data_IF_977890965892
#
_entry.id   IF_977890965892
#
_cell.length_a   1.000
_cell.length_b   1.000
_cell.length_c   1.000
_cell.angle_alpha   90.00
_cell.angle_beta   90.00
_cell.angle_gamma   90.00
#
_symmetry.space_group_name_H-M   'P 1'
#
loop_
_entity.id
_entity.type
_entity.pdbx_description
1 polymer ?
#
# COMPACT_ATOMS: atom_id res chain seq x y z
N UNK A 1 -22.04 10.60 -2.43
CA UNK A 1 -21.31 10.23 -0.96
C UNK A 1 -20.33 10.60 -0.58
N UNK A 2 -18.93 10.91 -1.35
CA UNK A 2 -17.74 11.60 0.16
C UNK A 2 -18.18 13.03 -0.20
N UNK A 3 -19.07 13.85 -1.21
CA UNK A 3 -18.31 15.08 -1.46
C UNK A 3 -19.69 15.54 -0.16
N UNK A 4 -20.76 15.05 -0.09
CA UNK A 4 -22.01 15.11 0.92
C UNK A 4 -21.16 15.37 2.28
N UNK A 5 -20.44 14.64 2.68
CA UNK A 5 -19.43 14.29 3.84
C UNK A 5 -18.60 15.52 3.80
N UNK A 6 -17.87 16.20 2.78
CA UNK A 6 -17.72 17.38 3.02
C UNK A 6 -17.90 18.23 2.89
N UNK A 7 -19.03 18.71 2.58
CA UNK A 7 -20.20 19.65 2.88
C UNK A 7 -20.93 19.35 4.63
N UNK A 8 -21.13 18.48 4.87
CA UNK A 8 -21.32 18.07 6.12
C UNK A 8 -19.90 18.95 7.00
N UNK A 9 -18.67 18.55 6.78
CA UNK A 9 -17.69 18.89 7.26
C UNK A 9 -17.71 20.64 7.26
N UNK A 10 -17.53 20.96 6.17
CA UNK A 10 -17.48 22.66 5.95
C UNK A 10 -18.81 23.24 6.66
N UNK A 11 -19.78 22.52 6.67
CA UNK A 11 -20.93 23.39 7.70
C UNK A 11 -20.64 23.38 8.92
N UNK A 12 -20.02 22.32 9.59
CA UNK A 12 -19.37 21.89 10.94
C UNK A 12 -18.96 22.95 11.07
N UNK A 13 -17.74 23.46 10.48
CA UNK A 13 -16.67 24.48 10.53
C UNK A 13 -16.99 25.90 10.93
N UNK A 14 -18.31 26.08 10.09
CA UNK A 14 -19.36 27.54 9.50
C UNK A 14 -19.85 27.52 11.05
N UNK A 15 -20.23 25.86 11.38
CA UNK A 15 -21.25 26.66 12.51
C UNK A 15 -20.34 26.52 13.77
N UNK A 16 -18.83 26.04 14.04
CA UNK A 16 -17.75 26.47 14.88
C UNK A 16 -17.45 28.03 15.15
N UNK A 17 -17.60 28.46 14.18
CA UNK A 17 -16.92 29.54 13.56
C UNK A 17 -17.78 30.44 14.27
N UNK A 18 -19.30 30.45 14.01
CA UNK A 18 -20.50 31.30 14.46
C UNK A 18 -20.34 31.23 16.17
N UNK A 19 -19.76 29.61 16.45
CA UNK A 19 -20.36 29.78 18.01
C UNK A 19 -18.65 30.76 18.58
N UNK A 20 -17.94 30.56 17.93
CA UNK A 20 -16.70 31.16 18.53
C UNK A 20 -17.05 32.47 18.52
N UNK A 21 -17.59 32.88 17.48
CA UNK A 21 -17.46 34.74 17.11
C UNK A 21 -18.97 35.02 18.48
N UNK A 22 -19.83 34.48 18.59
CA UNK A 22 -21.00 34.62 19.69
C UNK A 22 -20.00 34.74 20.67
N UNK A 23 -19.17 33.95 21.47
CA UNK A 23 -18.13 33.83 22.59
C UNK A 23 -17.32 35.48 22.81
N UNK A 24 -16.72 35.89 21.26
CA UNK A 24 -15.90 36.82 21.23
C UNK A 24 -16.42 37.87 21.35
N UNK A 25 -18.16 38.10 20.65
CA UNK A 25 -18.62 39.37 20.92
C UNK A 25 -19.36 39.72 22.25
N UNK A 26 -19.38 38.21 23.23
CA UNK A 26 -19.99 38.46 24.57
C UNK A 26 -18.82 38.75 25.43
N UNK A 27 -17.92 38.60 24.72
CA UNK A 27 -16.33 38.85 26.26
C UNK A 27 -16.46 40.43 25.84
N UNK A 28 -16.11 40.91 24.54
CA UNK A 28 -16.20 42.34 24.12
C UNK A 28 -17.19 43.29 24.68
N UNK A 29 -18.42 42.99 24.98
CA UNK A 29 -19.65 43.67 25.70
C UNK A 29 -19.37 43.38 27.13
N UNK A 30 -18.77 42.42 27.80
CA UNK A 30 -18.39 42.39 29.24
C UNK A 30 -17.34 43.56 29.30
N UNK A 31 -16.29 43.32 28.55
CA UNK A 31 -14.52 44.06 29.00
C UNK A 31 -14.89 44.99 27.74
N UNK A 32 -15.46 46.13 27.98
CA UNK A 32 -15.32 47.21 26.38
C UNK A 32 -13.83 47.92 27.38
N UNK A 33 -12.86 48.17 26.02
CA UNK A 33 -11.68 48.99 26.80
C UNK A 33 -10.46 48.17 26.41
N UNK A 34 -10.71 46.59 26.52
CA UNK A 34 -9.26 45.71 26.54
C UNK A 34 -8.90 46.02 25.07
N UNK A 35 -7.71 45.67 24.63
CA UNK A 35 -7.07 45.62 23.78
C UNK A 35 -7.33 44.19 23.06
N UNK A 36 -6.80 44.08 21.79
CA UNK A 36 -7.16 42.50 21.30
C UNK A 36 -6.57 41.51 21.77
N UNK A 37 -4.76 42.00 22.40
CA UNK A 37 -4.29 40.49 22.73
C UNK A 37 -4.30 40.43 23.86
N UNK A 38 -5.43 40.84 25.22
CA UNK A 38 -5.73 40.78 26.20
C UNK A 38 -7.33 40.00 25.97
N UNK A 39 -7.45 39.69 25.28
CA UNK A 39 -8.71 38.85 24.99
C UNK A 39 -8.63 37.52 24.88
N UNK A 40 -9.47 36.71 26.13
CA UNK A 40 -9.45 35.01 26.18
C UNK A 40 -9.72 34.69 24.99
N UNK A 41 -11.21 34.94 24.19
CA UNK A 41 -11.43 34.33 22.83
C UNK A 41 -10.86 34.74 21.62
N UNK A 42 -10.05 33.62 21.25
CA UNK A 42 -9.14 33.81 20.07
C UNK A 42 -10.02 33.40 18.84
N UNK A 43 -10.77 34.34 17.88
CA UNK A 43 -11.15 33.91 16.26
C UNK A 43 -10.24 32.58 16.13
N UNK A 44 -10.76 31.98 15.09
CA UNK A 44 -10.01 30.92 13.90
C UNK A 44 -9.53 31.52 13.35
N UNK A 45 -8.17 31.75 12.95
CA UNK A 45 -7.82 31.94 11.31
C UNK A 45 -7.94 31.57 10.36
N UNK A 46 -8.97 31.97 9.18
CA UNK A 46 -8.78 31.35 8.09
C UNK A 46 -8.18 29.90 7.59
N UNK A 47 -6.72 30.63 7.71
CA UNK A 47 -5.69 29.98 7.20
C UNK A 47 -6.09 28.59 7.73
N UNK A 48 -6.32 28.48 9.04
CA UNK A 48 -6.49 27.16 9.93
C UNK A 48 -7.69 26.38 9.55
N UNK A 49 -8.62 27.09 9.12
CA UNK A 49 -9.73 26.46 8.39
C UNK A 49 -9.17 26.01 6.90
N UNK A 50 -8.62 26.54 6.01
CA UNK A 50 -8.35 25.96 5.03
C UNK A 50 -7.33 24.44 5.30
N UNK A 51 -6.63 24.65 6.14
CA UNK A 51 -5.64 23.31 6.45
C UNK A 51 -6.35 22.26 6.72
N UNK A 52 -7.43 22.95 8.12
CA UNK A 52 -8.17 21.60 8.48
C UNK A 52 -8.87 21.09 7.19
N UNK A 53 -9.61 21.93 6.45
CA UNK A 53 -10.19 20.86 5.34
C UNK A 53 -9.64 20.34 4.14
N UNK A 54 -8.60 21.13 4.09
CA UNK A 54 -7.12 20.49 3.49
C UNK A 54 -7.06 18.54 3.92
N UNK A 55 -6.47 18.79 5.19
CA UNK A 55 -6.21 17.80 5.85
C UNK A 55 -6.98 17.16 5.71
N UNK A 56 -8.73 16.98 5.74
CA UNK A 56 -9.53 16.04 6.14
C UNK A 56 -10.25 15.39 4.89
N UNK A 57 -10.06 16.33 3.25
CA UNK A 57 -10.39 15.73 2.27
C UNK A 57 -9.21 14.85 1.56
N UNK A 58 -7.87 15.10 1.92
CA UNK A 58 -6.36 14.17 2.04
C UNK A 58 -7.06 12.88 2.53
N UNK A 59 -7.12 13.00 3.87
CA UNK A 59 -7.58 11.75 4.57
C UNK A 59 -8.50 11.29 4.23
N UNK A 60 -9.59 11.59 3.62
CA UNK A 60 -10.90 11.04 2.91
C UNK A 60 -10.88 10.35 2.45
N UNK A 61 -9.83 10.82 1.22
CA UNK A 61 -9.15 10.55 -0.24
C UNK A 61 -8.58 9.11 -0.08
N UNK A 62 -7.37 9.18 0.75
CA UNK A 62 -7.31 7.65 1.66
C UNK A 62 -8.27 6.87 2.02
N UNK A 63 -9.13 7.22 2.40
CA UNK A 63 -10.28 6.31 2.64
C UNK A 63 -11.27 5.56 1.68
N UNK A 64 -11.37 6.41 0.77
CA UNK A 64 -11.47 6.08 -0.35
C UNK A 64 -10.84 5.00 -1.29
N UNK A 65 -9.37 5.35 -1.23
CA UNK A 65 -8.96 4.13 -1.89
C UNK A 65 -9.01 2.99 -0.79
N UNK A 66 -8.68 3.08 0.40
CA UNK A 66 -9.22 1.86 1.63
C UNK A 66 -10.08 1.00 1.19
N UNK A 67 -11.27 1.97 1.00
CA UNK A 67 -12.44 1.02 0.44
C UNK A 67 -12.87 0.54 -0.95
N UNK A 68 -12.28 1.30 -1.95
CA UNK A 68 -11.97 0.71 -3.23
C UNK A 68 -11.24 -0.11 -3.45
N UNK A 69 -9.75 -0.78 -2.55
CA UNK A 69 -8.94 -1.83 -2.46
C UNK A 69 -9.75 -3.14 -1.71
N UNK A 70 -10.57 -2.90 -1.41
CA UNK A 70 -11.60 -3.88 -0.38
C UNK A 70 -12.81 -4.53 -1.49
N UNK A 71 -13.26 -3.68 -2.26
CA UNK A 71 -14.24 -3.83 -2.95
C UNK A 71 -13.82 -4.44 -4.88
N UNK A 72 -12.79 -4.18 -4.91
CA UNK A 72 -12.18 -4.52 -6.52
C UNK A 72 -11.27 -5.61 -6.07
N UNK A 73 -10.37 -5.63 -5.41
CA UNK A 73 -9.73 -6.75 -4.55
C UNK A 73 -9.65 -8.39 -5.36
N UNK A 74 -9.25 -9.42 -5.76
CA UNK A 74 -9.88 -10.62 -6.23
C UNK A 74 -9.69 -11.25 -4.68
N UNK A 75 -10.51 -12.07 -3.99
CA UNK A 75 -10.65 -12.62 -3.14
C UNK A 75 -9.20 -13.05 -2.15
N UNK A 76 -8.62 -13.02 -1.29
CA UNK A 76 -7.43 -13.35 -1.34
C UNK A 76 -6.01 -12.95 -1.56
N UNK A 77 -6.27 -11.80 -2.89
CA UNK A 77 -4.77 -10.99 -2.92
C UNK A 77 -5.23 -9.33 -2.43
N UNK A 78 -3.87 -8.93 -3.17
CA UNK A 78 -3.63 -7.31 -2.70
C UNK A 78 -3.72 -6.52 -3.93
N UNK A 79 -4.40 -5.26 -3.87
CA UNK A 79 -4.42 -4.79 -5.04
C UNK A 79 -3.37 -3.33 -3.90
N UNK A 80 -2.36 -2.50 -4.75
CA UNK A 80 -1.94 -1.59 -4.65
C UNK A 80 -2.61 -0.30 -5.79
N UNK A 81 -3.20 0.98 -4.81
CA UNK A 81 -3.76 1.47 -5.64
C UNK A 81 -2.87 2.79 -4.88
N UNK A 82 -2.03 3.56 -5.64
CA UNK A 82 -1.02 4.87 -5.36
C UNK A 82 -2.75 5.86 -5.95
N UNK A 83 -2.76 6.27 -4.49
CA UNK A 83 -3.76 7.45 -4.14
C UNK A 83 -3.17 8.99 -5.09
N UNK A 84 -1.61 9.28 -5.18
CA UNK A 84 -1.59 10.52 -5.83
C UNK A 84 -1.92 10.25 -7.73
N UNK A 85 -1.23 9.15 -8.19
CA UNK A 85 -1.23 8.78 -9.34
C UNK A 85 -3.04 8.73 -9.78
N UNK A 86 -3.91 7.90 -8.70
CA UNK A 86 -4.98 7.94 -9.59
C UNK A 86 -5.78 9.60 -9.05
N UNK A 87 -5.98 10.57 -8.18
CA UNK A 87 -6.16 11.84 -8.21
C UNK A 87 -5.64 12.62 -9.58
N UNK A 88 -4.42 12.76 -9.91
CA UNK A 88 -4.20 13.55 -11.00
C UNK A 88 -4.70 12.77 -12.22
N UNK A 89 -4.65 11.15 -12.01
CA UNK A 89 -5.02 10.54 -13.69
C UNK A 89 -6.88 10.89 -13.36
N UNK A 90 -7.44 10.74 -12.36
CA UNK A 90 -8.85 11.56 -12.63
C UNK A 90 -8.91 12.95 -12.33
N UNK A 91 -7.66 13.84 -12.95
CA UNK A 91 -7.55 15.35 -13.01
C UNK A 91 -8.00 16.22 -11.74
N UNK A 92 -7.69 15.54 -10.28
CA UNK A 92 -8.06 16.16 -9.01
C UNK A 92 -7.26 16.71 -7.68
N UNK A 93 -7.07 17.88 -8.53
CA UNK A 93 -6.34 18.67 -7.09
C UNK A 93 -6.46 18.92 -5.38
N UNK A 94 -6.90 18.29 -5.05
CA UNK A 94 -7.71 18.87 -3.33
C UNK A 94 -7.18 20.44 -3.22
N UNK A 95 -6.11 20.30 -3.26
CA UNK A 95 -5.13 21.68 -2.57
C UNK A 95 -6.07 22.78 -3.80
N UNK A 96 -5.35 22.72 -5.43
CA UNK A 96 -6.28 23.63 -6.12
C UNK A 96 -7.72 24.01 -5.90
N UNK A 97 -8.40 22.80 -5.20
CA UNK A 97 -9.76 22.64 -5.71
C UNK A 97 -10.14 24.03 -4.40
N UNK A 98 -9.57 23.73 -3.04
CA UNK A 98 -9.47 24.45 -2.05
C UNK A 98 -9.35 25.88 -2.30
N UNK A 99 -8.42 25.83 -2.83
CA UNK A 99 -7.54 27.55 -2.63
C UNK A 99 -8.49 28.46 -3.57
N UNK A 100 -8.88 27.79 -4.71
CA UNK A 100 -10.34 28.26 -5.30
C UNK A 100 -11.48 28.47 -5.00
N UNK A 101 -11.92 27.70 -3.72
CA UNK A 101 -13.10 27.96 -3.11
C UNK A 101 -14.01 26.76 -3.54
N UNK A 102 -13.82 26.08 -4.15
CA UNK A 102 -14.19 24.78 -5.11
C UNK A 102 -14.13 23.83 -4.19
N UNK A 103 -15.05 22.41 -4.11
CA UNK A 103 -15.46 21.73 -3.35
C UNK A 103 -14.82 20.56 -4.15
N UNK A 104 -13.11 19.55 -4.00
CA UNK A 104 -12.89 18.28 -4.33
C UNK A 104 -13.85 17.44 -4.69
N UNK A 105 -13.60 16.90 -5.95
CA UNK A 105 -14.81 15.81 -6.31
C UNK A 105 -14.16 14.52 -5.79
N UNK A 106 -14.58 13.94 -4.42
CA UNK A 106 -14.31 13.06 -3.96
C UNK A 106 -15.35 11.87 -5.30
N UNK A 107 -16.49 12.34 -5.07
CA UNK A 107 -17.41 11.13 -5.79
C UNK A 107 -17.20 10.35 -7.23
N UNK A 108 -16.64 11.77 -7.87
CA UNK A 108 -15.72 11.71 -9.26
C UNK A 108 -14.23 10.69 -9.21
N UNK A 109 -13.52 10.97 -7.85
CA UNK A 109 -12.24 9.95 -7.76
C UNK A 109 -13.06 8.69 -7.41
N UNK A 110 -13.88 8.48 -6.86
CA UNK A 110 -14.47 7.13 -6.59
C UNK A 110 -15.08 6.21 -7.76
N UNK A 111 -15.50 7.33 -8.43
CA UNK A 111 -16.46 6.69 -10.19
C UNK A 111 -15.35 6.13 -10.77
N UNK A 112 -14.07 7.11 -10.71
CA UNK A 112 -12.92 7.20 -12.00
C UNK A 112 -12.18 5.71 -11.40
N UNK A 113 -11.92 5.12 -9.93
CA UNK A 113 -11.75 3.98 -9.46
C UNK A 113 -12.01 2.85 -9.44
N UNK A 114 -13.63 3.05 -9.64
CA UNK A 114 -14.26 1.97 -9.74
C UNK A 114 -14.86 1.55 -11.23
N UNK A 115 -14.48 2.58 -11.93
CA UNK A 115 -14.23 2.00 -13.82
C UNK A 115 -12.85 2.06 -13.69
N UNK A 116 -11.86 1.88 -13.19
CA UNK A 116 -10.31 1.42 -13.89
C UNK A 116 -10.48 0.24 -13.00
N UNK A 117 -11.15 0.04 -11.81
CA UNK A 117 -10.81 -1.63 -11.20
C UNK A 117 -12.37 -2.50 -10.89
N UNK A 118 -12.81 -2.10 -11.35
CA UNK A 118 -14.18 -3.02 -11.52
C UNK A 118 -13.61 -4.26 -12.37
N UNK A 119 -14.65 -5.74 -11.86
CA UNK A 119 -14.37 -6.54 -12.59
C UNK A 119 -12.74 -7.30 -13.08
N UNK A 120 -12.62 -7.67 -14.04
CA UNK A 120 -11.53 -8.83 -14.54
C UNK A 120 -10.48 -7.00 -14.26
N UNK A 121 -10.76 -6.42 -14.68
CA UNK A 121 -9.68 -5.42 -14.84
C UNK A 121 -8.72 -5.31 -13.04
N UNK A 122 -9.16 -5.11 -12.03
CA UNK A 122 -9.04 -5.08 -10.81
C UNK A 122 -8.03 -6.23 -10.89
N UNK A 123 -8.59 -7.66 -11.21
CA UNK A 123 -7.98 -8.50 -11.28
C UNK A 123 -6.23 -9.06 -11.73
N UNK A 124 -6.72 -8.48 -13.00
CA UNK A 124 -5.35 -8.28 -14.06
C UNK A 124 -4.22 -7.21 -13.13
N UNK A 125 -4.84 -6.37 -12.75
CA UNK A 125 -3.62 -5.05 -12.50
C UNK A 125 -3.14 -5.59 -10.89
N UNK A 126 -4.15 -6.90 -10.35
CA UNK A 126 -3.36 -7.18 -8.95
C UNK A 126 -2.45 -8.12 -9.27
N UNK A 127 -2.91 -8.75 -10.51
CA UNK A 127 -1.93 -10.45 -10.78
C UNK A 127 -0.45 -9.58 -11.17
N UNK A 128 -0.85 -8.25 -12.18
CA UNK A 128 0.51 -7.58 -12.78
C UNK A 128 1.53 -6.86 -11.44
N UNK A 129 0.61 -6.64 -10.63
CA UNK A 129 1.77 -6.15 -9.45
C UNK A 129 2.17 -7.26 -8.66
N UNK A 130 1.41 -8.33 -8.28
CA UNK A 130 2.11 -9.36 -7.77
C UNK A 130 3.49 -10.16 -8.41
N UNK A 131 3.28 -10.06 -9.64
CA UNK A 131 4.18 -10.46 -11.03
C UNK A 131 5.43 -9.73 -10.87
N UNK A 132 5.47 -8.17 -10.96
CA UNK A 132 6.79 -7.74 -10.69
C UNK A 132 7.02 -7.28 -9.09
N UNK A 133 6.29 -8.29 -8.55
CA UNK A 133 6.89 -7.74 -7.22
C UNK A 133 7.80 -9.33 -6.87
N UNK A 134 7.18 -10.24 -7.64
CA UNK A 134 7.91 -11.43 -7.69
C UNK A 134 9.12 -11.19 -8.40
N UNK A 135 8.97 -10.56 -9.49
CA UNK A 135 10.54 -10.17 -10.45
C UNK A 135 11.58 -9.48 -10.04
N UNK A 136 11.12 -8.52 -8.97
CA UNK A 136 11.77 -7.96 -7.95
C UNK A 136 12.37 -8.63 -6.86
N UNK A 137 11.84 -9.26 -6.33
CA UNK A 137 11.83 -9.56 -5.12
C UNK A 137 13.10 -11.03 -5.22
N UNK A 138 12.91 -11.32 -6.59
CA UNK A 138 13.49 -12.82 -7.05
C UNK A 138 14.92 -11.92 -8.30
N UNK A 139 14.64 -11.34 -7.97
CA UNK A 139 15.55 -10.53 -9.32
C UNK A 139 15.71 -10.96 -10.07
N UNK A 140 14.41 -11.62 -11.24
CA UNK A 140 14.66 -12.26 -12.43
C UNK A 140 15.27 -11.32 -13.52
N UNK A 141 15.63 -11.72 -14.26
CA UNK A 141 15.91 -11.08 -15.58
C UNK A 141 15.33 -11.85 -16.84
N UNK A 142 15.34 -11.11 -17.94
CA UNK A 142 15.38 -11.76 -19.47
C UNK A 142 16.13 -13.40 -19.49
N UNK A 143 17.53 -13.26 -19.11
CA UNK A 143 18.52 -13.90 -18.92
C UNK A 143 18.62 -14.72 -17.76
N UNK A 144 17.53 -14.57 -16.83
CA UNK A 144 17.98 -15.20 -15.63
C UNK A 144 17.54 -16.73 -15.63
N UNK A 145 18.80 -17.60 -15.72
CA UNK A 145 18.55 -19.16 -15.93
C UNK A 145 17.99 -19.60 -14.41
N UNK A 146 16.61 -20.21 -14.81
CA UNK A 146 15.89 -20.35 -13.58
C UNK A 146 16.21 -22.02 -13.39
N UNK A 147 17.13 -22.81 -12.45
CA UNK A 147 17.90 -23.79 -12.15
C UNK A 147 16.76 -24.66 -11.78
N UNK A 148 16.83 -25.55 -13.39
CA UNK A 148 16.08 -26.71 -12.86
C UNK A 148 16.87 -27.65 -12.37
N UNK A 149 16.64 -28.11 -11.42
CA UNK A 149 17.35 -29.18 -10.77
C UNK A 149 16.06 -30.83 -10.70
N UNK A 150 17.07 -31.64 -10.03
CA UNK A 150 16.22 -33.14 -10.49
C UNK A 150 15.13 -32.85 -9.22
N UNK A 151 15.04 -32.34 -8.05
CA UNK A 151 14.13 -32.08 -6.95
C UNK A 151 13.54 -30.47 -7.12
N UNK A 152 13.22 -29.81 -8.11
CA UNK A 152 12.49 -28.44 -8.33
C UNK A 152 13.14 -27.75 -9.45
N UNK A 153 12.41 -26.48 -8.88
CA UNK A 153 13.04 -24.99 -9.81
C UNK A 153 13.83 -24.49 -8.65
N UNK A 154 15.27 -23.89 -8.46
CA UNK A 154 15.88 -23.23 -7.52
C UNK A 154 16.03 -21.50 -8.05
N UNK A 155 15.57 -20.77 -7.30
CA UNK A 155 16.00 -19.52 -7.90
C UNK A 155 16.60 -18.26 -6.80
N UNK A 156 17.55 -17.72 -7.01
CA UNK A 156 18.37 -16.94 -5.94
C UNK A 156 17.83 -15.42 -5.42
N UNK A 157 17.13 -15.22 -4.43
CA UNK A 157 17.09 -13.67 -4.36
C UNK A 157 18.14 -13.13 -3.39
N UNK A 158 18.29 -11.95 -3.92
CA UNK A 158 19.62 -10.66 -2.74
C UNK A 158 18.44 -9.89 -1.75
N UNK A 159 18.91 -10.95 -0.83
CA UNK A 159 18.31 -10.10 0.52
C UNK A 159 19.14 -9.49 1.80
N UNK A 160 19.44 -8.19 1.55
CA UNK A 160 20.14 -7.67 2.85
C UNK A 160 19.80 -8.24 4.72
N UNK A 161 20.83 -9.15 5.21
CA UNK A 161 20.57 -9.03 6.46
C UNK A 161 21.39 -8.16 6.91
N UNK A 162 21.07 -8.05 8.74
CA UNK A 162 22.10 -7.69 9.64
C UNK A 162 21.58 -8.39 10.86
N UNK A 163 23.06 -8.28 11.86
CA UNK A 163 23.20 -9.00 12.57
C UNK A 163 22.14 -8.31 13.92
N UNK A 164 21.48 -9.28 14.73
CA UNK A 164 20.65 -9.33 15.50
C UNK A 164 21.34 -8.94 16.79
N UNK A 165 21.05 -7.97 17.69
CA UNK A 165 20.92 -7.22 18.85
C UNK A 165 21.16 -8.00 20.05
N UNK A 166 20.25 -9.05 19.78
CA UNK A 166 19.36 -9.82 20.50
C UNK A 166 20.25 -11.14 21.32
N UNK A 167 21.40 -11.42 19.98
CA UNK A 167 21.70 -12.56 20.06
C UNK A 167 22.71 -13.26 18.98
N UNK A 168 24.19 -13.31 19.45
CA UNK A 168 25.10 -13.81 18.53
C UNK A 168 24.68 -15.06 17.44
N UNK A 169 25.19 -14.63 16.35
CA UNK A 169 24.80 -15.65 14.73
C UNK A 169 23.54 -15.43 14.73
N UNK A 170 22.74 -15.12 15.12
CA UNK A 170 21.51 -14.37 14.74
C UNK A 170 21.45 -13.22 13.80
N UNK A 171 20.34 -13.39 12.78
CA UNK A 171 20.22 -12.06 11.63
C UNK A 171 18.85 -12.26 11.50
N UNK A 172 18.54 -10.62 11.05
CA UNK A 172 17.05 -10.68 10.64
C UNK A 172 17.45 -9.69 9.20
N UNK A 173 15.94 -9.78 8.25
CA UNK A 173 16.48 -9.22 7.31
C UNK A 173 16.29 -7.35 7.31
N UNK A 174 17.37 -7.34 6.56
CA UNK A 174 17.90 -5.85 6.83
C UNK A 174 16.76 -4.40 6.39
N UNK A 175 16.62 -3.48 7.34
CA UNK A 175 15.32 -2.26 7.00
C UNK A 175 15.88 -2.32 5.53
N UNK A 176 16.57 -2.08 4.62
CA UNK A 176 16.25 -1.71 3.74
C UNK A 176 15.95 -2.90 2.44
N UNK A 177 15.85 -4.06 3.02
CA UNK A 177 15.20 -5.18 1.79
C UNK A 177 13.77 -5.67 3.11
N UNK A 178 13.35 -5.49 4.04
CA UNK A 178 12.48 -5.37 4.49
C UNK A 178 11.03 -5.23 3.72
N UNK A 179 10.94 -4.17 2.90
CA UNK A 179 9.85 -4.02 2.06
C UNK A 179 9.70 -4.46 0.38
N UNK A 180 11.06 -5.09 0.04
CA UNK A 180 11.17 -5.77 -0.85
C UNK A 180 10.29 -7.35 -0.34
N UNK A 181 11.04 -7.54 0.71
CA UNK A 181 11.21 -9.41 0.37
C UNK A 181 9.14 -9.15 1.08
N UNK A 182 8.21 -8.15 2.17
CA UNK A 182 7.03 -7.84 2.39
C UNK A 182 6.35 -7.81 1.33
N UNK A 183 6.51 -7.20 0.12
CA UNK A 183 6.06 -7.52 -1.36
C UNK A 183 5.83 -8.80 -2.44
N UNK A 184 7.05 -9.79 -1.82
CA UNK A 184 7.90 -10.60 -2.43
C UNK A 184 6.93 -11.75 -1.67
N UNK A 185 6.84 -11.82 -0.82
CA UNK A 185 5.98 -12.59 0.23
C UNK A 185 4.21 -12.28 -0.33
N UNK A 186 3.93 -11.16 -0.19
CA UNK A 186 2.60 -11.18 -1.06
C UNK A 186 2.09 -11.53 -2.21
N UNK A 187 3.14 -11.06 -3.64
CA UNK A 187 3.18 -11.56 -4.62
C UNK A 187 3.40 -13.42 -4.80
N UNK A 188 3.89 -14.03 -4.30
CA UNK A 188 4.03 -14.95 -4.32
C UNK A 188 2.41 -15.74 -3.22
N UNK A 189 2.04 -14.98 -2.26
CA UNK A 189 0.61 -15.27 -1.54
C UNK A 189 -0.19 -15.08 -2.77
N UNK A 190 -0.61 -13.70 -3.75
CA UNK A 190 -1.43 -13.51 -4.73
C UNK A 190 -1.22 -14.42 -6.00
N UNK A 191 0.30 -15.17 -6.22
CA UNK A 191 0.52 -15.91 -7.49
C UNK A 191 -0.14 -17.76 -7.02
N UNK A 192 -0.15 -17.93 -5.57
CA UNK A 192 -0.67 -19.10 -4.80
C UNK A 192 -2.26 -19.15 -4.92
N UNK A 193 -2.64 -17.61 -4.83
CA UNK A 193 -3.99 -18.41 -4.80
C UNK A 193 -4.53 -18.08 -6.14
N UNK A 194 -3.91 -17.78 -7.16
CA UNK A 194 -4.33 -17.41 -9.06
C UNK A 194 -4.37 -18.74 -9.42
N UNK A 195 -3.41 -19.41 -8.54
CA UNK A 195 -2.76 -20.84 -9.56
C UNK A 195 -3.32 -22.28 -8.23
N UNK A 196 -4.56 -21.97 -7.76
CA UNK A 196 -5.61 -23.01 -6.85
C UNK A 196 -4.27 -23.66 -6.00
N UNK A 197 -3.26 -22.87 -5.44
CA UNK A 197 -2.59 -23.35 -4.52
C UNK A 197 -2.69 -23.24 -3.33
N UNK A 198 -3.91 -23.04 -2.62
CA UNK A 198 -4.27 -22.68 -1.44
C UNK A 198 -4.00 -23.36 -0.34
N UNK A 199 -3.23 -24.18 -0.04
CA UNK A 199 -2.37 -24.39 0.84
C UNK A 199 -0.96 -23.63 1.12
N UNK A 200 -0.36 -23.42 0.21
CA UNK A 200 0.93 -22.62 -0.07
C UNK A 200 0.16 -21.22 0.18
N UNK A 201 -1.08 -20.43 -0.50
CA UNK A 201 -1.06 -19.87 0.18
C UNK A 201 -1.80 -19.30 1.26
N UNK A 202 -2.40 -20.01 2.11
CA UNK A 202 -2.62 -20.14 3.76
C UNK A 202 -1.27 -19.59 4.57
N UNK A 203 -0.36 -20.84 3.97
CA UNK A 203 0.93 -20.53 4.98
C UNK A 203 1.77 -19.14 4.60
N UNK A 204 1.85 -18.84 3.65
CA UNK A 204 2.63 -17.20 3.35
C UNK A 204 1.70 -16.45 3.73
N UNK A 205 0.27 -16.15 3.74
CA UNK A 205 -0.04 -15.28 4.47
C UNK A 205 0.35 -14.93 5.72
N UNK A 206 0.66 -16.15 6.72
CA UNK A 206 0.98 -16.28 7.96
C UNK A 206 2.65 -16.45 8.12
N UNK A 207 3.19 -16.37 7.21
CA UNK A 207 4.74 -16.70 7.50
C UNK A 207 5.57 -15.23 7.87
N UNK A 208 6.33 -15.03 8.71
CA UNK A 208 6.98 -14.23 9.23
C UNK A 208 8.39 -13.68 9.01
N UNK A 209 8.53 -14.50 8.22
CA UNK A 209 9.72 -13.89 6.73
C UNK A 209 10.34 -13.19 7.01
N UNK A 210 9.61 -11.35 7.40
CA UNK A 210 10.13 -10.15 7.67
C UNK A 210 10.76 -9.98 8.53
N UNK A 211 10.00 -10.54 9.68
CA UNK A 211 10.00 -9.92 11.44
C UNK A 211 10.83 -10.90 11.77
N UNK A 212 11.32 -12.84 11.56
CA UNK A 212 11.96 -13.18 12.28
C UNK A 212 13.24 -13.35 12.69
N UNK A 213 13.95 -13.60 13.35
CA UNK A 213 15.44 -14.08 13.44
C UNK A 213 15.58 -15.43 13.11
N UNK A 214 16.76 -15.35 12.16
CA UNK A 214 17.28 -16.36 11.59
C UNK A 214 18.79 -16.43 11.69
N UNK A 215 19.30 -17.82 11.64
CA UNK A 215 20.93 -18.25 11.37
C UNK A 215 20.79 -18.54 10.02
N UNK A 216 22.25 -18.51 9.55
CA UNK A 216 22.54 -18.39 7.85
C UNK A 216 22.32 -19.84 7.65
N UNK A 217 21.70 -20.37 6.94
CA UNK A 217 21.07 -21.67 6.25
C UNK A 217 19.73 -22.39 7.06
N UNK A 218 18.74 -21.30 7.96
CA UNK A 218 17.53 -22.17 8.47
C UNK A 218 17.03 -22.12 7.45
N UNK A 219 15.97 -23.24 7.40
CA UNK A 219 15.04 -23.37 6.14
C UNK A 219 13.65 -23.58 6.83
N UNK A 220 12.75 -22.55 5.75
CA UNK A 220 11.20 -22.78 6.36
C UNK A 220 10.81 -23.07 5.10
N UNK A 221 9.73 -24.43 5.09
CA UNK A 221 9.62 -25.15 4.65
C UNK A 221 7.65 -24.73 4.74
N UNK A 222 7.47 -24.40 3.08
CA UNK A 222 5.76 -24.56 3.06
C UNK A 222 5.39 -25.53 1.81
N UNK A 223 4.24 -25.94 1.76
CA UNK A 223 3.42 -26.46 0.40
C UNK A 223 4.10 -26.15 -0.94
N UNK A 224 5.12 -27.10 -1.21
CA UNK A 224 5.51 -27.32 -2.55
C UNK A 224 6.64 -25.86 -2.62
N UNK A 225 7.19 -25.74 -1.52
CA UNK A 225 8.31 -24.49 -1.43
C UNK A 225 9.16 -24.49 -0.01
N UNK A 226 10.11 -24.61 -0.38
CA UNK A 226 11.30 -24.24 0.86
C UNK A 226 12.04 -22.88 0.46
N UNK A 227 12.57 -22.15 1.52
CA UNK A 227 13.17 -21.26 1.55
C UNK A 227 14.61 -21.28 2.40
N UNK A 228 15.65 -21.45 1.86
CA UNK A 228 16.69 -21.63 2.54
C UNK A 228 17.60 -19.79 2.70
N UNK A 229 17.86 -19.59 3.78
CA UNK A 229 18.25 -18.13 4.20
C UNK A 229 19.67 -18.43 4.38
N UNK A 230 20.19 -17.39 3.96
CA UNK A 230 21.96 -17.23 3.82
C UNK A 230 22.02 -15.37 4.76
N UNK A 231 23.33 -15.18 4.63
CA UNK A 231 23.29 -14.18 5.05
C UNK A 231 23.20 -12.39 3.82
N UNK A 232 23.49 -13.12 2.74
CA UNK A 232 23.79 -12.06 1.57
C UNK A 232 22.18 -12.79 0.42
N UNK A 233 22.00 -13.77 0.84
CA UNK A 233 21.04 -14.00 -0.13
C UNK A 233 20.03 -15.16 0.61
N UNK A 234 18.86 -15.69 -0.37
CA UNK A 234 17.72 -16.63 0.16
C UNK A 234 17.63 -17.22 -1.18
N UNK A 235 17.27 -18.53 -1.02
CA UNK A 235 17.20 -19.60 -1.85
C UNK A 235 15.63 -20.28 -2.33
N UNK A 236 14.71 -19.55 -3.07
CA UNK A 236 13.46 -20.63 -2.89
C UNK A 236 13.27 -21.55 -4.17
N UNK A 237 13.23 -22.46 -3.35
CA UNK A 237 13.40 -23.98 -3.87
C UNK A 237 12.03 -24.39 -3.98
N UNK A 238 11.21 -23.65 -5.38
CA UNK A 238 9.56 -24.57 -6.27
C UNK A 238 10.02 -25.98 -6.26
N UNK A 239 8.93 -26.98 -5.93
CA UNK A 239 8.28 -28.04 -6.59
C UNK A 239 8.02 -28.03 -7.93
N UNK A 240 8.44 -29.07 -8.73
CA UNK A 240 8.19 -28.92 -10.27
C UNK A 240 6.93 -28.48 -10.68
N UNK A 241 5.60 -29.00 -9.80
CA UNK A 241 4.42 -28.35 -10.51
C UNK A 241 4.36 -26.54 -10.00
N UNK A 242 4.64 -26.10 -8.71
CA UNK A 242 4.81 -24.75 -8.58
C UNK A 242 5.38 -23.93 -9.17
N UNK A 243 6.81 -24.23 -9.50
CA UNK A 243 7.84 -23.70 -10.46
C UNK A 243 7.34 -23.24 -11.71
N UNK A 244 6.66 -24.54 -12.32
CA UNK A 244 5.83 -24.62 -13.60
C UNK A 244 4.62 -23.36 -13.90
N UNK A 245 3.80 -23.55 -12.85
CA UNK A 245 2.66 -22.37 -12.64
C UNK A 245 3.00 -21.35 -12.23
N UNK A 246 4.39 -21.05 -11.60
CA UNK A 246 5.13 -19.58 -11.31
C UNK A 246 5.40 -19.25 -12.62
N UNK A 247 6.06 -19.91 -13.43
CA UNK A 247 6.68 -19.38 -14.61
C UNK A 247 5.29 -19.13 -15.79
N UNK A 248 4.31 -19.64 -16.04
CA UNK A 248 3.44 -19.86 -16.32
C UNK A 248 2.80 -18.18 -16.18
N UNK A 249 2.83 -18.01 -14.92
CA UNK A 249 2.46 -16.66 -13.78
C UNK A 249 2.84 -15.45 -14.11
N UNK A 250 4.11 -15.52 -14.30
CA UNK A 250 5.40 -14.63 -14.91
C UNK A 250 5.26 -14.14 -15.83
N UNK A 251 4.51 -15.21 -17.10
CA UNK A 251 4.61 -15.21 -18.81
C UNK A 251 3.28 -14.21 -18.79
N UNK A 252 2.11 -14.82 -18.07
CA UNK A 252 1.05 -13.87 -18.24
C UNK A 252 1.38 -12.78 -18.07
N UNK A 253 1.31 -12.76 -16.68
CA UNK A 253 1.38 -11.08 -15.79
C UNK A 253 2.55 -10.21 -16.08
N UNK A 254 3.30 -11.03 -16.31
CA UNK A 254 4.93 -9.94 -15.71
C UNK A 254 5.70 -10.12 -17.04
N UNK A 255 5.26 -10.06 -18.18
CA UNK A 255 6.56 -10.58 -19.14
C UNK A 255 7.08 -9.41 -19.86
N UNK A 256 6.10 -7.92 -19.80
CA UNK A 256 6.14 -6.50 -20.28
C UNK A 256 7.61 -6.34 -19.41
N UNK A 257 6.97 -6.09 -17.72
CA UNK A 257 8.13 -5.45 -16.97
C UNK A 257 9.31 -6.87 -16.77
N UNK A 258 9.52 -8.24 -16.87
CA UNK A 258 10.54 -8.86 -17.03
C UNK A 258 11.54 -8.16 -18.08
N UNK A 259 10.72 -8.58 -19.43
CA UNK A 259 11.23 -7.41 -20.33
C UNK A 259 11.94 -6.10 -20.67
N UNK A 260 11.53 -5.33 -19.66
CA UNK A 260 12.19 -4.23 -19.33
C UNK A 260 13.22 -3.65 -18.62
N UNK A 261 13.68 -5.20 -17.86
CA UNK A 261 15.15 -5.38 -17.36
C UNK A 261 15.65 -6.02 -18.13
N UNK A 262 16.01 -6.27 -19.36
CA UNK A 262 17.24 -6.09 -20.05
C UNK A 262 17.97 -5.80 -20.12
#
# INVERSE_FOLDING_TARGET
MYNALIEQFKSAQTRAADAYRAVADAEIALFPGCEDYERATRSRHEYKVERELTKFCVDLSEVVVRVARREVAPAGTRIEIDRAAELEAAGIDIGEAIRSGTTPDLDAFWSHLKQKFAGDAGASIAYQQAAKAIIDGLWLKPTTEMKRTNSGIVIEASVGSEASFSSSGWRRVSYYSQSRVAALVTGLTTFAVKSGCAALAGELRHCRLVSDEYRSRDKESFTGLEIVRYNDKWQFKFAHAIGDALSIFISEFGAEHLASRG
#
